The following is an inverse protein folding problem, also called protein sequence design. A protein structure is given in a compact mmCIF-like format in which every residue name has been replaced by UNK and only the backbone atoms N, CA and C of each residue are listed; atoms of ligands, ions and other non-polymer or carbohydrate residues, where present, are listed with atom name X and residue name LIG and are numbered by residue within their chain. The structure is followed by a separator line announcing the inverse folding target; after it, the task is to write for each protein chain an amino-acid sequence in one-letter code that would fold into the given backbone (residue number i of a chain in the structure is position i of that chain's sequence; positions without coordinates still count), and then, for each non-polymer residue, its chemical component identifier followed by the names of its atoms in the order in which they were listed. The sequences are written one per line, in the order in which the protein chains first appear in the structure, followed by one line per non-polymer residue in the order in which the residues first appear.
data_IF_886703416146
#
_entry.id   IF_886703416146
#
_cell.length_a   1.000
_cell.length_b   1.000
_cell.length_c   1.000
_cell.angle_alpha   90.00
_cell.angle_beta   90.00
_cell.angle_gamma   90.00
#
_symmetry.space_group_name_H-M   'P 1'
#
loop_
_entity.id
_entity.type
_entity.pdbx_description
1 polymer ?
#
# COMPACT_ATOMS: atom_id res chain seq x y z
N UNK A 1 10.95 28.93 12.95
CA UNK A 1 11.97 27.97 12.05
C UNK A 1 11.38 26.96 11.53
N UNK A 2 11.70 26.73 9.99
CA UNK A 2 10.77 25.61 9.66
C UNK A 2 11.58 24.29 9.75
N UNK A 3 10.80 23.20 9.65
CA UNK A 3 11.04 22.13 9.99
C UNK A 3 12.47 21.40 9.10
N UNK A 4 12.76 22.38 7.69
CA UNK A 4 13.56 21.63 6.96
C UNK A 4 15.40 22.39 7.99
N UNK A 5 14.61 23.86 7.89
CA UNK A 5 15.95 23.96 8.79
C UNK A 5 16.56 23.65 10.29
N UNK A 6 15.66 23.20 10.87
CA UNK A 6 15.88 22.21 12.15
C UNK A 6 16.42 21.45 11.74
N UNK A 7 15.85 20.76 10.91
CA UNK A 7 16.74 19.51 10.33
C UNK A 7 18.11 19.55 9.77
N UNK A 8 18.75 20.67 9.19
CA UNK A 8 19.72 21.00 8.63
C UNK A 8 20.54 21.45 10.10
N UNK A 9 20.30 22.05 10.95
CA UNK A 9 20.79 22.57 12.21
C UNK A 9 21.25 21.12 13.05
N UNK A 10 20.22 20.52 13.12
CA UNK A 10 20.73 18.92 13.95
C UNK A 10 21.68 18.55 13.23
N UNK A 11 21.59 18.03 11.78
CA UNK A 11 22.60 17.39 10.87
C UNK A 11 23.95 17.96 11.03
N UNK A 12 24.00 19.83 11.30
CA UNK A 12 25.58 20.07 11.64
C UNK A 12 26.10 19.77 12.81
N UNK A 13 24.92 19.99 13.76
CA UNK A 13 25.49 19.31 14.67
C UNK A 13 25.71 18.13 15.51
N UNK A 14 25.37 17.24 14.62
CA UNK A 14 25.72 15.74 14.10
C UNK A 14 27.15 15.56 13.64
N UNK A 15 27.34 16.14 12.27
CA UNK A 15 28.28 16.36 11.70
C UNK A 15 29.79 16.80 12.48
N UNK A 16 29.63 18.04 13.99
CA UNK A 16 30.71 18.55 14.60
C UNK A 16 30.48 17.20 15.74
N UNK A 17 30.08 15.94 15.90
CA UNK A 17 30.03 15.21 16.70
C UNK A 17 29.58 15.36 18.14
N UNK A 18 28.02 16.45 17.85
CA UNK A 18 27.21 16.89 19.12
C UNK A 18 25.80 16.03 18.54
N UNK A 19 24.56 15.48 18.99
CA UNK A 19 23.77 15.25 19.20
C UNK A 19 22.45 16.34 19.69
N UNK A 20 22.02 17.06 18.45
CA UNK A 20 20.82 18.22 18.98
C UNK A 20 19.62 17.37 18.16
N UNK A 21 18.85 17.39 19.11
CA UNK A 21 17.05 16.70 19.02
C UNK A 21 16.84 18.15 18.77
N UNK A 22 15.53 18.09 17.73
CA UNK A 22 14.69 18.56 17.20
C UNK A 22 13.83 19.24 18.67
N UNK A 23 13.51 19.94 18.14
CA UNK A 23 12.20 20.72 19.31
C UNK A 23 11.20 20.08 19.55
N UNK A 24 10.16 20.19 20.45
CA UNK A 24 8.68 19.53 19.96
C UNK A 24 7.99 20.74 19.00
N UNK A 25 7.44 19.80 18.86
CA UNK A 25 6.64 20.82 17.56
C UNK A 25 5.38 19.74 17.02
N UNK A 26 4.97 19.77 15.56
CA UNK A 26 4.62 18.79 15.07
C UNK A 26 4.39 18.15 14.10
N UNK A 27 4.09 16.95 14.09
CA UNK A 27 4.58 15.70 13.58
C UNK A 27 4.96 15.94 12.40
N UNK A 28 5.72 14.95 11.47
CA UNK A 28 6.16 14.72 10.08
C UNK A 28 6.50 13.59 9.49
N UNK A 29 6.35 13.09 8.95
CA UNK A 29 6.36 12.07 7.81
C UNK A 29 7.76 11.66 7.50
N UNK A 30 8.98 11.20 7.78
CA UNK A 30 10.10 10.48 6.72
C UNK A 30 9.72 9.00 5.99
N UNK A 31 9.91 9.11 5.02
CA UNK A 31 10.48 7.73 3.94
C UNK A 31 11.78 7.58 3.96
N UNK A 32 12.22 7.15 4.33
CA UNK A 32 13.62 6.15 3.58
C UNK A 32 13.52 5.53 3.64
N UNK A 33 14.64 4.38 3.36
CA UNK A 33 15.08 2.80 2.62
C UNK A 33 14.94 1.51 3.73
N UNK A 34 14.98 0.84 3.63
CA UNK A 34 15.36 -0.10 5.06
C UNK A 34 17.12 -0.39 4.86
N UNK A 35 17.92 0.15 4.29
CA UNK A 35 18.93 -0.15 4.48
C UNK A 35 19.60 -0.38 6.27
N UNK A 36 20.09 -1.42 6.66
CA UNK A 36 20.09 -1.48 7.84
C UNK A 36 21.24 -0.51 8.46
N UNK A 37 21.73 0.11 7.71
CA UNK A 37 23.11 1.16 8.05
C UNK A 37 22.55 2.50 8.61
N UNK A 38 20.66 2.43 8.06
CA UNK A 38 20.26 3.44 8.65
C UNK A 38 19.79 3.74 9.97
N UNK A 39 19.66 2.33 10.58
CA UNK A 39 18.77 1.90 12.29
C UNK A 39 19.58 2.40 12.91
N UNK A 40 19.08 3.07 13.51
CA UNK A 40 19.71 3.73 14.85
C UNK A 40 20.73 5.27 14.40
N UNK A 41 20.92 5.40 13.11
CA UNK A 41 22.27 6.55 12.64
C UNK A 41 21.55 7.59 12.11
N UNK A 42 19.99 7.41 11.29
CA UNK A 42 19.28 8.05 10.88
C UNK A 42 19.01 9.22 12.06
N UNK A 43 18.06 8.65 12.89
CA UNK A 43 18.01 9.85 14.46
C UNK A 43 18.49 10.49 14.23
N UNK A 44 19.81 10.23 15.30
CA UNK A 44 21.02 11.23 15.47
C UNK A 44 21.01 12.13 14.42
N UNK A 45 21.04 11.68 12.83
CA UNK A 45 21.65 12.42 12.11
C UNK A 45 20.52 13.60 11.74
N UNK A 46 19.42 13.51 11.85
CA UNK A 46 17.86 13.98 11.20
C UNK A 46 17.70 14.57 12.70
N UNK A 47 18.20 14.39 14.17
CA UNK A 47 17.81 15.31 15.12
C UNK A 47 16.06 14.36 15.40
N UNK A 48 16.13 13.43 15.19
CA UNK A 48 14.63 13.03 15.11
C UNK A 48 14.13 12.77 16.64
N UNK A 49 13.30 12.95 17.32
CA UNK A 49 12.65 12.87 18.51
C UNK A 49 11.67 11.53 18.64
N UNK A 50 11.63 11.16 19.44
CA UNK A 50 10.06 10.18 20.04
C UNK A 50 9.19 11.15 19.88
N UNK A 51 7.67 9.89 19.27
CA UNK A 51 6.77 11.42 19.00
C UNK A 51 6.51 12.18 17.97
N UNK A 52 7.70 12.55 17.42
CA UNK A 52 7.31 14.01 16.54
C UNK A 52 7.73 13.25 14.76
N UNK A 53 8.59 12.29 14.58
CA UNK A 53 9.03 11.79 13.75
C UNK A 53 7.79 10.62 13.27
N UNK A 54 7.58 10.25 12.42
CA UNK A 54 6.70 9.22 11.87
C UNK A 54 7.10 8.59 10.61
N UNK A 55 8.23 7.65 10.94
CA UNK A 55 9.25 6.62 10.18
C UNK A 55 8.34 6.11 8.93
N UNK A 56 8.33 6.05 7.87
CA UNK A 56 8.12 4.96 6.76
C UNK A 56 9.16 3.94 6.22
N UNK A 57 9.46 2.90 5.51
CA UNK A 57 10.81 2.33 5.67
C UNK A 57 10.66 1.72 4.19
N UNK A 58 10.62 2.17 3.06
CA UNK A 58 10.57 1.27 1.81
C UNK A 58 11.73 0.88 1.21
N UNK A 59 12.12 -0.49 0.29
CA UNK A 59 13.38 -0.65 -0.69
C UNK A 59 13.78 0.52 -1.46
N UNK A 60 14.74 0.92 -1.42
CA UNK A 60 15.37 2.30 -2.07
C UNK A 60 14.98 3.66 -1.61
N UNK A 61 13.93 4.05 -0.61
CA UNK A 61 12.73 5.19 -0.23
C UNK A 61 12.07 5.54 -1.71
N UNK A 62 11.75 4.38 -1.83
CA UNK A 62 10.66 4.66 -3.51
C UNK A 62 9.19 4.54 -2.85
N UNK A 63 8.35 5.08 -3.92
CA UNK A 63 7.16 4.99 -3.73
C UNK A 63 6.56 5.59 -4.87
N UNK A 64 5.32 4.81 -5.56
CA UNK A 64 4.74 4.64 -6.80
C UNK A 64 3.44 3.66 -6.63
N UNK A 65 2.64 3.62 -7.81
CA UNK A 65 1.57 3.63 -8.53
C UNK A 65 1.75 1.91 -7.74
N UNK A 66 2.65 0.82 -7.92
CA UNK A 66 3.29 -0.62 -7.50
C UNK A 66 3.03 -0.29 -6.08
N UNK A 67 3.71 0.24 -5.54
CA UNK A 67 4.12 0.47 -4.02
C UNK A 67 2.64 1.41 -3.13
N UNK A 68 1.80 0.26 -3.33
CA UNK A 68 0.42 0.44 -2.88
C UNK A 68 0.72 0.88 -1.09
N UNK A 69 1.04 -0.13 -0.50
CA UNK A 69 1.34 -0.20 0.89
C UNK A 69 2.66 1.52 1.66
N UNK A 70 3.38 1.70 0.58
CA UNK A 70 3.85 2.41 1.01
C UNK A 70 3.21 4.55 0.74
N UNK A 71 2.46 4.54 -0.15
CA UNK A 71 1.59 5.34 0.03
C UNK A 71 0.62 5.29 0.86
N UNK A 72 -0.46 4.43 1.41
CA UNK A 72 -1.16 4.09 2.24
C UNK A 72 -0.43 4.08 3.49
N UNK A 73 0.74 3.99 3.80
CA UNK A 73 0.99 4.35 5.01
C UNK A 73 1.44 5.86 5.38
N UNK A 74 1.86 6.26 4.36
CA UNK A 74 2.40 7.75 4.60
C UNK A 74 0.68 8.57 4.09
N UNK A 75 -0.22 8.09 4.05
CA UNK A 75 -1.52 8.65 3.93
C UNK A 75 -2.24 8.59 5.20
N UNK A 76 -2.15 7.11 6.30
CA UNK A 76 -2.35 7.45 7.31
C UNK A 76 -1.03 7.74 8.32
N UNK A 77 0.04 8.34 8.36
CA UNK A 77 0.95 9.08 9.01
C UNK A 77 0.51 10.32 8.83
N UNK A 78 -0.02 10.95 7.68
CA UNK A 78 -0.37 12.63 7.38
C UNK A 78 -2.15 12.72 8.26
N UNK A 79 -2.75 12.40 7.52
CA UNK A 79 -4.27 12.44 7.80
C UNK A 79 -4.75 11.53 9.48
N UNK A 80 -4.38 10.45 9.78
CA UNK A 80 -4.67 9.86 10.53
C UNK A 80 -3.98 10.49 11.96
N UNK A 81 -2.45 10.07 11.76
CA UNK A 81 -1.15 10.74 12.89
C UNK A 81 -0.89 12.59 13.06
N UNK A 82 -1.46 12.91 12.03
CA UNK A 82 -1.29 14.15 12.37
C UNK A 82 0.00 14.61 11.36
N UNK A 83 0.48 14.31 10.81
CA UNK A 83 1.92 14.79 9.89
C UNK A 83 1.59 15.76 9.32
N UNK A 84 2.35 17.37 9.18
CA UNK A 84 2.44 18.08 8.67
C UNK A 84 3.30 18.72 7.45
N UNK A 85 4.32 17.31 7.47
CA UNK A 85 5.07 17.76 6.45
C UNK A 85 5.57 16.04 5.91
N UNK A 86 6.23 16.17 4.62
CA UNK A 86 7.28 14.83 4.31
C UNK A 86 8.78 14.75 3.99
N UNK A 87 9.47 14.08 4.54
CA UNK A 87 10.70 14.14 4.27
C UNK A 87 11.19 12.88 3.36
N UNK A 88 11.13 13.11 2.48
CA UNK A 88 11.93 12.05 1.66
C UNK A 88 13.38 11.70 1.35
N UNK A 89 14.15 10.55 2.02
CA UNK A 89 15.20 10.81 2.59
C UNK A 89 15.96 9.37 2.02
N UNK A 90 16.69 9.67 0.80
CA UNK A 90 17.69 8.92 0.05
C UNK A 90 19.06 8.94 0.63
N UNK A 91 19.67 7.62 0.27
CA UNK A 91 21.07 7.68 1.01
C UNK A 91 22.67 6.91 0.03
N UNK A 92 23.65 7.46 0.46
CA UNK A 92 24.79 7.16 -0.66
C UNK A 92 24.64 5.51 -0.89
N UNK A 93 25.39 5.06 -1.69
CA UNK A 93 25.38 3.58 -2.26
C UNK A 93 24.17 2.72 -1.94
N UNK A 94 23.35 3.12 -2.15
CA UNK A 94 22.70 2.33 -2.30
C UNK A 94 22.35 0.92 -2.74
N UNK A 95 22.21 -0.24 -2.23
CA UNK A 95 21.67 -1.31 -2.85
C UNK A 95 20.99 -1.48 -4.04
N UNK A 96 20.02 -0.93 -3.69
CA UNK A 96 18.58 -0.57 -4.99
C UNK A 96 19.16 0.30 -5.93
N UNK A 97 20.12 0.86 -6.11
CA UNK A 97 20.62 1.70 -7.08
C UNK A 97 21.94 0.88 -8.02
N UNK A 98 22.70 0.03 -7.21
CA UNK A 98 23.69 -1.10 -7.74
C UNK A 98 22.95 -2.57 -8.28
N UNK A 99 21.73 -3.23 -8.36
CA UNK A 99 21.26 -4.07 -8.83
C UNK A 99 20.94 -3.91 -10.09
N UNK A 100 21.15 -5.25 -10.75
CA UNK A 100 20.26 -5.27 -11.97
C UNK A 100 19.52 -6.49 -11.94
N UNK A 101 18.23 -5.98 -12.66
CA UNK A 101 16.96 -6.54 -12.39
C UNK A 101 17.19 -8.08 -12.80
N UNK A 102 18.25 -8.46 -13.58
CA UNK A 102 18.50 -9.84 -14.35
C UNK A 102 18.41 -10.69 -13.15
N UNK A 103 19.93 -10.08 -12.10
CA UNK A 103 20.39 -10.60 -11.19
C UNK A 103 19.71 -11.32 -9.95
N UNK A 104 18.57 -10.23 -10.14
CA UNK A 104 17.30 -10.15 -8.73
C UNK A 104 16.58 -11.55 -9.20
N UNK A 105 16.32 -11.26 -10.63
CA UNK A 105 15.03 -12.53 -11.44
C UNK A 105 15.62 -13.91 -11.26
N UNK A 106 17.07 -13.83 -11.26
CA UNK A 106 17.98 -14.77 -11.44
C UNK A 106 17.87 -15.42 -9.93
N UNK A 107 18.35 -14.51 -8.86
CA UNK A 107 18.08 -14.93 -7.17
C UNK A 107 17.00 -15.60 -7.35
N UNK A 108 16.03 -15.16 -7.30
CA UNK A 108 14.30 -16.14 -7.59
C UNK A 108 14.44 -17.17 -8.14
N UNK A 109 14.31 -17.08 -9.31
CA UNK A 109 14.72 -18.34 -10.30
C UNK A 109 16.03 -19.66 -9.33
N UNK A 110 16.72 -19.26 -9.11
CA UNK A 110 17.75 -20.16 -8.58
C UNK A 110 16.93 -20.30 -6.96
N UNK A 111 16.06 -19.78 -6.24
CA UNK A 111 15.56 -20.02 -5.40
C UNK A 111 14.46 -20.82 -5.43
N UNK A 112 13.97 -21.30 -6.67
CA UNK A 112 12.74 -22.11 -7.28
C UNK A 112 11.71 -21.27 -6.80
N UNK A 113 11.30 -19.84 -6.75
CA UNK A 113 10.67 -18.63 -6.97
C UNK A 113 9.72 -18.94 -8.30
N UNK A 114 8.38 -19.59 -8.07
CA UNK A 114 7.79 -19.26 -9.71
C UNK A 114 7.19 -18.01 -10.11
N UNK A 115 7.20 -17.63 -11.32
CA UNK A 115 6.82 -16.53 -11.83
C UNK A 115 5.36 -15.85 -11.64
N UNK A 116 4.49 -16.68 -10.99
CA UNK A 116 3.29 -16.27 -10.46
C UNK A 116 3.34 -16.08 -8.98
N UNK A 117 4.36 -15.88 -8.18
CA UNK A 117 4.33 -14.90 -7.04
C UNK A 117 4.71 -13.82 -7.27
N UNK A 118 4.35 -13.31 -8.27
CA UNK A 118 4.70 -11.26 -8.47
C UNK A 118 3.80 -11.37 -9.39
N UNK A 119 2.52 -11.83 -9.91
CA UNK A 119 1.65 -11.67 -10.69
C UNK A 119 1.82 -11.20 -11.97
N UNK A 120 1.52 -10.67 -12.82
CA UNK A 120 0.96 -10.75 -14.22
C UNK A 120 2.33 -9.29 -14.71
N UNK A 121 2.42 -8.32 -13.40
CA UNK A 121 2.92 -7.16 -13.84
C UNK A 121 4.77 -7.60 -14.34
N UNK A 122 4.90 -6.22 -14.98
CA UNK A 122 6.12 -6.62 -15.21
C UNK A 122 7.47 -6.55 -13.95
N UNK A 123 8.37 -7.92 -13.89
CA UNK A 123 9.28 -7.62 -12.31
C UNK A 123 9.74 -6.50 -12.60
N UNK A 124 10.60 -6.31 -13.11
CA UNK A 124 11.41 -5.05 -13.66
C UNK A 124 10.74 -3.96 -12.55
N UNK A 125 9.47 -3.67 -13.72
CA UNK A 125 8.94 -2.15 -12.70
C UNK A 125 8.12 -3.02 -11.06
N UNK A 126 8.30 -4.02 -10.77
CA UNK A 126 7.41 -4.36 -9.54
C UNK A 126 8.91 -3.98 -8.48
N UNK A 127 9.84 -4.30 -8.92
CA UNK A 127 11.17 -3.91 -8.14
C UNK A 127 11.62 -3.15 -7.85
N UNK A 128 11.22 -2.14 -8.62
CA UNK A 128 11.38 -0.49 -9.19
C UNK A 128 13.03 -0.27 -8.98
N UNK A 129 13.93 -1.24 -9.71
CA UNK A 129 15.25 -0.54 -9.43
C UNK A 129 15.70 0.56 -10.32
N UNK A 130 16.68 1.41 -9.87
CA UNK A 130 17.18 2.97 -10.42
C UNK A 130 18.63 2.59 -10.35
N UNK A 131 19.27 3.71 -10.93
CA UNK A 131 20.91 4.13 -11.36
C UNK A 131 20.96 4.97 -10.67
N UNK A 132 20.07 6.17 -10.35
CA UNK A 132 20.62 7.50 -10.05
C UNK A 132 19.46 7.33 -8.21
N UNK A 133 20.45 7.35 -7.20
CA UNK A 133 19.95 7.62 -6.03
C UNK A 133 19.16 9.11 -5.87
N UNK A 134 19.95 10.46 -6.56
CA UNK A 134 19.27 11.44 -6.41
C UNK A 134 17.87 11.83 -7.12
N UNK A 135 18.28 11.33 -8.34
CA UNK A 135 16.87 11.05 -9.08
C UNK A 135 15.76 10.24 -8.84
N UNK A 136 15.97 9.55 -8.17
CA UNK A 136 15.44 8.61 -7.88
C UNK A 136 14.16 9.08 -6.07
N UNK A 137 14.90 9.94 -5.46
CA UNK A 137 14.94 10.89 -4.23
C UNK A 137 13.62 11.72 -5.11
N UNK A 138 14.32 12.70 -5.88
CA UNK A 138 13.44 13.42 -6.72
C UNK A 138 11.73 13.21 -7.47
N UNK A 139 12.75 12.09 -7.98
CA UNK A 139 10.97 11.41 -8.06
C UNK A 139 9.88 10.70 -7.50
N UNK A 140 10.23 10.16 -6.25
CA UNK A 140 9.51 9.82 -5.22
C UNK A 140 9.34 11.57 -4.70
N UNK A 141 9.65 12.40 -4.24
CA UNK A 141 8.72 13.85 -4.43
C UNK A 141 7.69 14.32 -5.26
N UNK A 142 7.91 13.79 -6.86
CA UNK A 142 7.14 14.15 -7.87
C UNK A 142 6.36 13.60 -8.09
N UNK A 143 5.71 12.23 -7.39
CA UNK A 143 5.12 11.38 -7.42
C UNK A 143 4.07 11.86 -6.60
N UNK A 144 4.82 11.74 -5.10
CA UNK A 144 3.79 11.81 -3.73
C UNK A 144 3.11 13.55 -4.64
N UNK A 145 3.81 14.20 -4.83
CA UNK A 145 3.18 15.60 -5.68
C UNK A 145 1.73 15.44 -6.31
N UNK A 146 2.13 14.34 -6.96
CA UNK A 146 1.11 14.24 -8.44
C UNK A 146 0.24 13.73 -8.22
N UNK A 147 0.22 12.51 -7.23
CA UNK A 147 -0.49 11.22 -7.08
C UNK A 147 -2.25 11.36 -6.49
N UNK A 148 -2.25 12.64 -6.39
CA UNK A 148 -3.79 13.80 -5.82
C UNK A 148 -3.88 12.90 -4.44
N UNK A 149 -3.05 12.81 -3.14
CA UNK A 149 -3.73 12.47 -2.40
C UNK A 149 -3.06 13.44 -1.35
N UNK A 150 -2.13 14.52 -1.45
CA UNK A 150 -2.27 15.91 -0.86
C UNK A 150 -2.04 16.90 -1.53
N UNK A 151 -2.80 17.69 -0.69
CA UNK A 151 -3.10 19.58 -0.82
C UNK A 151 -1.93 19.41 -1.90
N UNK A 152 -1.71 20.85 -3.02
CA UNK A 152 -1.25 21.29 -3.75
C UNK A 152 0.26 21.69 -2.75
N UNK A 153 -0.35 22.59 -2.13
CA UNK A 153 0.83 23.07 -1.08
C UNK A 153 1.21 22.44 0.39
N UNK A 154 0.75 21.21 0.23
CA UNK A 154 1.38 20.12 1.16
C UNK A 154 2.94 20.04 1.38
N UNK A 155 3.98 20.20 2.37
CA UNK A 155 5.00 20.29 2.46
C UNK A 155 5.88 18.82 1.75
N UNK A 156 6.84 18.76 0.75
CA UNK A 156 7.24 17.17 0.31
C UNK A 156 8.84 17.80 0.08
N UNK A 157 9.52 17.14 1.19
CA UNK A 157 11.03 17.73 0.86
C UNK A 157 11.83 16.51 0.40
N UNK A 158 12.88 16.76 -0.21
CA UNK A 158 13.65 15.63 -0.99
C UNK A 158 15.31 15.49 -0.07
N UNK A 159 15.17 14.68 0.44
CA UNK A 159 17.14 14.98 1.25
C UNK A 159 17.91 13.65 0.83
N UNK A 160 19.40 13.93 0.42
CA UNK A 160 20.31 13.06 0.55
C UNK A 160 21.40 13.03 1.64
N UNK A 161 21.05 11.78 2.27
CA UNK A 161 22.21 11.67 3.31
C UNK A 161 22.95 10.78 2.96
N UNK A 162 24.28 11.22 3.26
CA UNK A 162 26.09 10.19 3.47
C UNK A 162 25.73 8.86 4.64
N UNK A 163 25.71 8.00 3.38
CA UNK A 163 25.43 6.87 4.67
C UNK A 163 26.78 6.31 5.51
N UNK A 164 27.74 7.28 5.38
CA UNK A 164 28.91 7.00 5.80
C UNK A 164 29.33 8.10 7.03
N UNK A 165 28.98 9.22 6.80
CA UNK A 165 29.41 10.82 7.70
C UNK A 165 28.08 11.18 8.10
N UNK A 166 26.73 10.81 7.38
CA UNK A 166 25.08 11.07 7.92
C UNK A 166 25.24 12.92 7.22
N UNK A 167 26.33 13.24 6.60
CA UNK A 167 25.98 14.61 5.27
C UNK A 167 25.11 14.52 4.90
N UNK A 168 23.86 15.41 5.02
CA UNK A 168 23.01 15.63 4.69
C UNK A 168 23.03 16.44 3.24
N UNK A 169 22.45 16.51 2.52
CA UNK A 169 22.13 17.41 1.25
C UNK A 169 20.60 17.97 1.16
N UNK A 170 19.85 18.79 0.47
CA UNK A 170 18.89 19.16 0.35
C UNK A 170 18.95 19.26 -1.80
N UNK A 171 17.78 18.36 -1.93
CA UNK A 171 17.59 18.11 -3.23
C UNK A 171 16.78 18.35 -3.80
N UNK A 172 15.16 18.69 -2.96
CA UNK A 172 14.15 19.45 -3.19
C UNK A 172 13.84 19.62 -1.91
N UNK A 173 13.32 21.51 -2.01
CA UNK A 173 13.07 22.52 -0.79
C UNK A 173 11.75 22.30 -1.12
N UNK A 174 11.00 21.68 -0.46
CA UNK A 174 9.65 21.96 -0.17
C UNK A 174 8.77 23.09 0.29
N UNK A 175 9.79 23.51 0.71
CA UNK A 175 8.82 25.48 0.98
C UNK A 175 8.90 26.26 -0.06
N UNK A 176 9.80 26.00 -1.18
CA UNK A 176 9.76 26.82 -1.89
C UNK A 176 8.67 26.89 -3.14
N UNK A 177 7.56 26.49 -2.90
CA UNK A 177 6.65 25.68 -4.26
C UNK A 177 5.64 26.73 -3.90
N UNK A 178 5.73 27.56 -4.97
CA UNK A 178 4.58 28.83 -5.19
C UNK A 178 3.22 27.79 -6.36
N UNK A 179 2.00 28.16 -5.16
CA UNK A 179 0.67 27.79 -5.36
C UNK A 179 0.13 28.46 -6.72
N UNK A 180 -0.49 26.86 -7.51
CA UNK A 180 -0.75 27.11 -8.70
C UNK A 180 -2.72 25.99 -7.72
N UNK A 181 -3.66 27.30 -7.81
CA UNK A 181 -4.47 26.37 -6.96
C UNK A 181 -5.07 25.62 -8.43
N UNK A 182 -4.98 24.11 -8.02
CA UNK A 182 -6.34 23.61 -8.89
C UNK A 182 -6.78 22.51 -7.35
N UNK A 183 -8.03 23.57 -7.42
CA UNK A 183 -9.30 22.69 -6.56
C UNK A 183 -10.06 21.25 -7.55
N UNK A 184 -9.74 20.07 -6.82
CA UNK A 184 -10.77 19.16 -7.56
C UNK A 184 -11.63 18.69 -6.39
N UNK A 185 -12.35 19.03 -6.55
CA UNK A 185 -13.96 18.76 -6.19
C UNK A 185 -14.05 17.66 -5.81
N UNK A 186 -13.94 16.63 -5.30
CA UNK A 186 -14.74 14.88 -5.06
C UNK A 186 -13.95 14.44 -3.84
N UNK A 187 -14.14 14.28 -2.68
CA UNK A 187 -14.13 13.26 -1.43
C UNK A 187 -15.35 13.88 -0.76
N UNK A 188 -16.40 13.24 -0.89
CA UNK A 188 -17.48 12.95 0.46
C UNK A 188 -18.00 11.45 0.34
N UNK A 189 -17.13 10.75 1.34
CA UNK A 189 -17.79 9.69 1.33
C UNK A 189 -18.31 9.79 2.90
N UNK A 190 -19.34 9.79 3.15
CA UNK A 190 -20.09 10.10 4.55
C UNK A 190 -19.27 9.23 5.87
N UNK A 191 -19.44 9.92 6.92
CA UNK A 191 -18.85 9.38 8.24
C UNK A 191 -19.49 7.95 8.89
N UNK A 192 -18.38 7.04 9.29
CA UNK A 192 -18.76 6.28 9.79
C UNK A 192 -18.63 6.32 10.87
N UNK A 193 -19.72 5.53 11.82
CA UNK A 193 -20.02 6.24 13.24
C UNK A 193 -18.73 6.41 14.42
N UNK A 194 -18.64 7.66 14.69
CA UNK A 194 -17.27 7.81 16.24
C UNK A 194 -17.42 6.45 17.15
N UNK A 195 -16.60 5.92 17.23
CA UNK A 195 -15.82 4.46 18.22
C UNK A 195 -16.06 6.19 19.69
N UNK A 196 -16.54 6.16 20.73
CA UNK A 196 -16.30 6.66 21.92
C UNK A 196 -15.21 6.17 22.41
N UNK A 197 -14.07 7.09 22.71
CA UNK A 197 -13.04 6.38 23.91
C UNK A 197 -13.63 5.76 25.14
N UNK A 198 -13.31 4.73 25.22
CA UNK A 198 -13.30 4.38 26.59
C UNK A 198 -12.28 4.65 27.52
N UNK A 199 -13.01 4.94 28.71
CA UNK A 199 -12.75 5.80 29.85
C UNK A 199 -11.17 5.39 30.40
N UNK A 200 -10.25 6.16 29.59
CA UNK A 200 -8.35 6.36 30.60
C UNK A 200 -8.51 6.48 31.83
N UNK A 201 -8.41 5.66 32.93
CA UNK A 201 -8.09 5.72 34.13
C UNK A 201 -6.36 6.07 34.29
N UNK A 202 -6.80 7.42 34.76
CA UNK A 202 -5.20 8.17 35.02
C UNK A 202 -4.94 7.73 36.72
N UNK A 203 -4.27 7.05 36.55
CA UNK A 203 -2.89 7.02 38.03
C UNK A 203 -1.28 6.92 37.67
N UNK A 204 -1.40 8.01 37.34
CA UNK A 204 0.57 8.12 37.15
C UNK A 204 1.20 8.81 38.67
N UNK A 205 1.45 7.38 39.43
CA UNK A 205 2.60 7.76 40.36
C UNK A 205 3.83 7.57 39.72
N UNK A 206 4.59 8.71 40.40
CA UNK A 206 6.23 9.36 39.74
C UNK A 206 7.17 8.02 40.29
N UNK A 207 8.09 7.72 39.37
CA UNK A 207 9.51 7.22 40.35
C UNK A 207 9.55 5.78 40.31
N UNK A 208 10.28 4.97 39.21
CA UNK A 208 11.20 4.16 39.46
C UNK A 208 11.93 3.75 38.04
N UNK A 209 13.38 3.54 37.91
CA UNK A 209 14.38 3.27 36.89
C UNK A 209 13.47 2.63 36.33
N UNK A 210 13.57 2.23 35.25
CA UNK A 210 13.06 1.12 33.72
C UNK A 210 13.54 -0.35 34.13
N UNK A 211 12.81 -1.17 33.95
CA UNK A 211 13.37 -2.77 34.08
C UNK A 211 13.79 -3.61 33.32
N UNK A 212 15.05 -3.66 32.89
CA UNK A 212 15.30 -4.29 31.73
C UNK A 212 14.47 -5.07 31.24
N UNK A 213 14.48 -5.34 29.46
CA UNK A 213 12.97 -6.47 29.00
C UNK A 213 13.61 -7.75 29.37
N UNK A 214 12.09 -8.10 29.41
CA UNK A 214 11.91 -10.08 30.20
C UNK A 214 12.64 -10.43 28.72
N UNK A 215 13.49 -11.67 28.99
CA UNK A 215 13.85 -12.69 28.62
C UNK A 215 13.23 -13.41 27.00
N UNK A 216 13.47 -13.21 25.88
CA UNK A 216 12.15 -14.41 25.05
C UNK A 216 11.68 -15.62 24.96
N UNK A 217 10.35 -15.70 25.19
CA UNK A 217 10.18 -17.09 25.05
C UNK A 217 10.90 -18.22 24.42
N UNK A 218 10.81 -19.13 24.64
CA UNK A 218 11.13 -20.34 23.79
C UNK A 218 9.87 -20.60 23.28
N UNK A 219 10.46 -21.35 21.58
CA UNK A 219 9.89 -21.90 20.71
C UNK A 219 8.56 -22.63 20.65
N UNK A 220 7.41 -22.28 20.54
CA UNK A 220 6.04 -23.58 20.68
C UNK A 220 6.22 -24.44 19.84
N UNK A 221 5.99 -25.75 20.22
CA UNK A 221 6.33 -26.46 19.81
C UNK A 221 4.48 -26.98 18.96
N UNK A 222 4.31 -27.22 17.23
CA UNK A 222 3.22 -26.91 17.19
C UNK A 222 2.40 -28.09 17.18
N UNK A 223 1.10 -27.67 17.68
CA UNK A 223 -0.63 -28.50 17.90
C UNK A 223 -1.04 -27.96 16.66
N UNK A 224 -1.72 -29.12 15.69
CA UNK A 224 -2.19 -28.81 14.73
C UNK A 224 -3.77 -28.74 15.47
N UNK A 225 -4.56 -27.42 15.22
CA UNK A 225 -6.34 -27.39 15.68
C UNK A 225 -6.73 -27.21 13.51
N UNK A 226 -7.54 -28.66 13.79
CA UNK A 226 -8.66 -28.46 12.54
C UNK A 226 -10.02 -27.19 13.14
N UNK A 227 -10.18 -26.59 12.04
CA UNK A 227 -11.54 -25.96 12.10
C UNK A 227 -11.96 -26.30 11.46
N UNK A 228 -13.28 -26.45 11.43
CA UNK A 228 -14.58 -26.64 10.77
C UNK A 228 -15.21 -25.64 10.41
N UNK A 229 -14.86 -25.61 8.35
CA UNK A 229 -15.85 -24.34 7.97
C UNK A 229 -17.24 -24.59 7.86
N UNK A 230 -17.92 -23.37 8.81
CA UNK A 230 -19.40 -23.26 8.56
C UNK A 230 -19.72 -21.63 7.43
N UNK A 231 -20.37 -21.85 6.55
CA UNK A 231 -21.31 -20.52 5.64
C UNK A 231 -21.44 -19.13 6.64
N UNK A 232 -20.91 -18.16 6.49
CA UNK A 232 -21.34 -16.88 7.34
C UNK A 232 -22.96 -16.63 7.36
N UNK A 233 -23.62 -16.01 7.81
CA UNK A 233 -24.91 -16.01 7.99
C UNK A 233 -26.12 -15.48 7.03
N UNK A 234 -27.22 -15.48 7.04
CA UNK A 234 -27.99 -15.39 5.99
C UNK A 234 -27.61 -13.49 5.39
N UNK A 235 -28.36 -14.04 4.12
CA UNK A 235 -27.90 -12.87 2.96
C UNK A 235 -28.75 -11.42 3.30
N UNK A 236 -28.14 -10.26 3.71
CA UNK A 236 -28.95 -8.97 3.47
C UNK A 236 -29.38 -8.74 2.04
N UNK A 237 -30.58 -9.14 1.55
CA UNK A 237 -30.94 -8.89 0.43
C UNK A 237 -30.41 -7.48 -0.54
N UNK A 238 -29.10 -7.65 -0.91
CA UNK A 238 -28.93 -6.46 -2.01
C UNK A 238 -30.01 -5.30 -2.36
N UNK A 239 -30.16 -4.49 -2.87
CA UNK A 239 -30.70 -4.09 -4.21
C UNK A 239 -30.27 -4.25 -5.17
N UNK A 240 -31.27 -4.50 -6.32
CA UNK A 240 -30.23 -4.64 -7.88
C UNK A 240 -29.59 -3.89 -8.16
N UNK A 241 -28.15 -3.96 -8.88
CA UNK A 241 -27.59 -3.14 -9.39
C UNK A 241 -27.33 -1.32 -10.19
N UNK A 242 -27.31 -0.32 -9.40
CA UNK A 242 -27.55 0.74 -10.29
C UNK A 242 -26.41 0.71 -10.82
N UNK A 243 -25.47 0.77 -10.63
CA UNK A 243 -24.10 1.49 -11.91
C UNK A 243 -23.11 0.09 -11.63
N UNK A 244 -22.37 0.12 -12.26
CA UNK A 244 -20.73 -0.79 -12.65
C UNK A 244 -20.35 -1.45 -11.29
N UNK A 245 -19.89 -0.06 -10.70
CA UNK A 245 -19.55 -0.41 -8.81
C UNK A 245 -20.48 -1.34 -8.42
N UNK A 246 -21.64 -1.06 -8.46
CA UNK A 246 -22.80 -1.79 -7.37
C UNK A 246 -22.38 -3.46 -8.20
N UNK A 247 -22.76 -3.84 -9.48
CA UNK A 247 -22.50 -4.84 -9.48
C UNK A 247 -21.32 -5.59 -9.57
N UNK A 248 -20.26 -4.92 -9.89
CA UNK A 248 -19.09 -5.57 -9.30
C UNK A 248 -18.45 -5.93 -7.63
N UNK A 249 -19.32 -5.15 -6.93
CA UNK A 249 -19.31 -5.53 -5.20
C UNK A 249 -20.48 -7.00 -5.14
N UNK A 250 -21.47 -6.86 -6.01
CA UNK A 250 -22.28 -7.84 -5.60
C UNK A 250 -22.01 -9.00 -6.16
N UNK A 251 -20.67 -9.56 -7.42
CA UNK A 251 -19.76 -10.42 -7.87
C UNK A 251 -18.84 -10.74 -7.04
N UNK A 252 -18.21 -9.75 -6.49
CA UNK A 252 -16.80 -9.50 -5.37
C UNK A 252 -17.84 -10.58 -3.81
N UNK A 253 -19.09 -9.70 -3.33
CA UNK A 253 -19.14 -10.62 -2.22
C UNK A 253 -20.01 -12.10 -2.26
N UNK A 254 -20.22 -12.17 -3.78
CA UNK A 254 -20.67 -13.80 -3.69
C UNK A 254 -19.30 -14.65 -3.91
N UNK A 255 -18.46 -14.24 -4.78
CA UNK A 255 -17.46 -15.03 -4.94
C UNK A 255 -16.43 -14.86 -3.18
N UNK A 256 -16.87 -14.00 -2.45
CA UNK A 256 -16.35 -14.11 -1.25
C UNK A 256 -16.81 -15.41 -0.13
N UNK A 257 -17.83 -14.91 -0.38
CA UNK A 257 -18.85 -16.13 0.39
C UNK A 257 -18.79 -17.46 0.02
N UNK A 258 -18.92 -17.64 -1.03
CA UNK A 258 -18.82 -18.91 -1.72
C UNK A 258 -17.28 -19.84 -2.18
N UNK A 259 -16.33 -18.23 -1.66
CA UNK A 259 -14.90 -19.42 -1.64
C UNK A 259 -14.61 -21.03 -1.14
N UNK A 260 -15.28 -21.16 -0.20
CA UNK A 260 -15.23 -22.12 1.01
C UNK A 260 -15.79 -23.31 0.38
N UNK A 261 -16.76 -23.18 -0.28
CA UNK A 261 -17.52 -23.77 -1.43
C UNK A 261 -17.12 -25.03 -2.11
N UNK A 262 -17.14 -26.37 -2.28
CA UNK A 262 -16.54 -26.79 -3.00
C UNK A 262 -16.78 -27.57 -3.68
N UNK A 263 -18.06 -27.31 -4.41
CA UNK A 263 -18.59 -27.81 -5.31
C UNK A 263 -18.08 -25.91 -6.04
N UNK A 264 -18.07 -24.75 -5.46
CA UNK A 264 -18.28 -23.47 -6.31
C UNK A 264 -16.39 -23.26 -6.78
N UNK A 265 -15.65 -24.12 -6.12
CA UNK A 265 -14.07 -24.16 -5.91
C UNK A 265 -14.11 -25.05 -7.71
N UNK A 266 -14.73 -26.17 -7.56
CA UNK A 266 -14.69 -27.24 -8.83
C UNK A 266 -15.24 -26.26 -9.94
N UNK A 267 -16.46 -25.33 -10.20
CA UNK A 267 -16.87 -24.93 -10.95
C UNK A 267 -15.77 -23.62 -11.70
N UNK A 268 -15.22 -23.01 -10.96
CA UNK A 268 -14.38 -22.18 -10.79
C UNK A 268 -13.16 -22.28 -11.48
N UNK A 269 -13.15 -23.34 -11.24
CA UNK A 269 -11.52 -24.39 -11.71
C UNK A 269 -11.92 -24.85 -13.21
N UNK A 270 -13.16 -25.25 -13.29
CA UNK A 270 -13.69 -25.56 -14.60
C UNK A 270 -13.95 -24.53 -15.73
N UNK A 271 -14.15 -23.45 -15.14
CA UNK A 271 -14.36 -22.26 -15.92
C UNK A 271 -13.38 -21.00 -15.99
N UNK A 272 -12.21 -21.47 -15.40
CA UNK A 272 -11.38 -21.11 -15.59
C UNK A 272 -10.22 -21.72 -16.62
N UNK A 273 -10.18 -23.19 -16.31
CA UNK A 273 -9.65 -24.25 -17.79
C UNK A 273 -10.66 -23.40 -18.61
N UNK A 274 -11.67 -23.57 -19.20
CA UNK A 274 -12.45 -22.93 -20.34
C UNK A 274 -12.31 -22.19 -20.86
N UNK A 275 -11.82 -20.95 -19.95
CA UNK A 275 -11.39 -19.77 -20.18
C UNK A 275 -9.98 -19.45 -21.23
N UNK A 276 -9.30 -20.22 -20.48
CA UNK A 276 -7.66 -20.44 -20.72
C UNK A 276 -7.72 -20.85 -22.11
N UNK A 277 -8.60 -21.94 -22.52
CA UNK A 277 -8.88 -22.66 -23.86
C UNK A 277 -9.67 -22.05 -25.05
N UNK A 278 -10.95 -21.33 -24.61
CA UNK A 278 -11.84 -21.09 -25.42
C UNK A 278 -11.59 -19.66 -25.87
N UNK A 279 -11.48 -18.82 -26.92
CA UNK A 279 -11.77 -17.78 -27.45
C UNK A 279 -13.13 -17.19 -27.98
N UNK A 280 -14.08 -17.91 -28.06
CA UNK A 280 -15.16 -17.29 -28.09
C UNK A 280 -16.22 -16.90 -27.11
N UNK A 281 -16.63 -15.25 -26.99
CA UNK A 281 -17.17 -15.13 -25.54
C UNK A 281 -18.59 -15.50 -25.62
N UNK A 282 -19.07 -15.79 -26.52
CA UNK A 282 -20.35 -16.42 -25.81
C UNK A 282 -20.43 -17.74 -25.69
N UNK A 283 -19.34 -18.30 -25.55
CA UNK A 283 -18.98 -19.69 -25.12
C UNK A 283 -19.13 -19.55 -23.64
N UNK A 284 -18.43 -18.46 -23.36
CA UNK A 284 -17.63 -18.38 -21.62
C UNK A 284 -18.88 -17.45 -21.22
N UNK A 285 -19.39 -16.91 -21.75
CA UNK A 285 -20.89 -16.06 -21.25
C UNK A 285 -21.79 -17.28 -20.83
N UNK A 286 -21.89 -18.01 -21.89
CA UNK A 286 -23.04 -19.18 -21.54
C UNK A 286 -22.67 -20.12 -20.53
N UNK A 287 -21.28 -20.56 -20.07
CA UNK A 287 -21.22 -21.24 -18.80
C UNK A 287 -21.00 -19.94 -17.79
N UNK A 288 -21.00 -19.06 -17.54
CA UNK A 288 -20.87 -18.13 -16.70
C UNK A 288 -22.50 -17.94 -16.12
N UNK A 289 -23.72 -17.61 -17.24
CA UNK A 289 -24.80 -17.72 -17.48
C UNK A 289 -25.78 -19.05 -16.48
N UNK A 290 -25.06 -20.41 -17.08
CA UNK A 290 -25.26 -21.36 -15.99
C UNK A 290 -24.51 -21.29 -14.90
N UNK A 291 -23.55 -20.74 -14.13
CA UNK A 291 -23.18 -20.55 -12.84
C UNK A 291 -23.95 -19.62 -12.22
N UNK A 292 -24.61 -18.24 -12.69
CA UNK A 292 -25.58 -17.41 -11.97
C UNK A 292 -26.62 -18.20 -12.05
N UNK A 293 -27.26 -19.16 -12.91
CA UNK A 293 -28.27 -19.99 -12.57
C UNK A 293 -28.46 -20.19 -11.52
N UNK A 294 -27.49 -21.01 -11.24
CA UNK A 294 -27.55 -22.27 -10.09
C UNK A 294 -27.61 -21.12 -8.93
N UNK A 295 -27.09 -20.03 -8.44
CA UNK A 295 -26.72 -19.63 -7.13
C UNK A 295 -27.93 -18.28 -7.34
N UNK A 296 -28.81 -18.49 -8.18
CA UNK A 296 -30.03 -17.28 -8.22
C UNK A 296 -31.00 -17.06 -6.77
N UNK A 297 -31.29 -18.73 -6.34
CA UNK A 297 -31.64 -18.74 -5.22
C UNK A 297 -31.02 -18.12 -4.40
N UNK A 298 -30.03 -18.14 -3.72
CA UNK A 298 -29.21 -18.02 -2.79
C UNK A 298 -29.02 -16.42 -3.03
N UNK A 299 -28.45 -15.95 -4.33
CA UNK A 299 -28.21 -14.38 -4.90
C UNK A 299 -29.07 -14.28 -5.82
N UNK A 300 -30.28 -13.38 -5.51
CA UNK A 300 -31.11 -13.26 -6.34
C UNK A 300 -30.76 -11.96 -6.91
N UNK A 301 -30.19 -10.99 -6.54
CA UNK A 301 -29.38 -9.81 -7.72
C UNK A 301 -28.21 -10.74 -8.48
N UNK A 302 -27.71 -11.58 -8.35
CA UNK A 302 -26.45 -11.76 -9.41
C UNK A 302 -26.84 -12.19 -10.81
N UNK A 303 -28.03 -12.02 -11.30
CA UNK A 303 -28.48 -12.08 -12.30
C UNK A 303 -27.85 -10.86 -13.03
N UNK A 304 -29.09 -10.10 -12.14
CA UNK A 304 -29.22 -8.35 -12.45
C UNK A 304 -27.25 -7.68 -12.72
N UNK A 305 -26.60 -8.32 -11.67
CA UNK A 305 -25.28 -7.43 -11.87
C UNK A 305 -24.38 -8.04 -12.82
N UNK A 306 -24.76 -9.32 -13.28
CA UNK A 306 -24.10 -9.81 -14.76
C UNK A 306 -24.76 -9.17 -16.09
N UNK A 307 -25.95 -8.86 -16.09
CA UNK A 307 -26.42 -8.41 -17.07
C UNK A 307 -26.24 -6.93 -16.86
N UNK A 308 -25.92 -6.15 -16.27
CA UNK A 308 -25.50 -4.64 -15.91
C UNK A 308 -24.50 -4.59 -16.13
N UNK A 309 -23.57 -5.21 -15.93
CA UNK A 309 -22.06 -5.81 -16.62
C UNK A 309 -22.15 -6.00 -18.26
N UNK A 310 -22.91 -7.01 -18.59
CA UNK A 310 -22.86 -7.48 -20.51
C UNK A 310 -23.20 -5.89 -20.95
N UNK A 311 -24.01 -5.10 -20.49
CA UNK A 311 -25.15 -4.21 -21.38
C UNK A 311 -23.91 -2.76 -21.08
N UNK A 312 -23.38 -2.77 -19.93
CA UNK A 312 -22.23 -1.86 -20.45
C UNK A 312 -21.06 -2.05 -20.64
N UNK A 313 -20.33 -3.36 -21.10
CA UNK A 313 -19.24 -3.96 -22.08
C UNK A 313 -19.26 -4.09 -23.48
N UNK A 314 -20.81 -3.99 -23.76
CA UNK A 314 -21.14 -4.11 -25.79
C UNK A 314 -21.41 -2.72 -25.94
N UNK A 315 -21.65 -1.27 -24.90
CA UNK A 315 -21.46 0.24 -25.44
C UNK A 315 -19.87 0.64 -25.62
N UNK A 316 -18.87 -0.19 -25.15
CA UNK A 316 -17.22 0.04 -25.04
C UNK A 316 -16.75 -0.58 -26.24
N UNK A 317 -16.93 -0.87 -26.87
CA UNK A 317 -16.22 -1.22 -28.60
C UNK A 317 -15.41 -2.52 -28.26
N UNK A 318 -15.05 -3.31 -29.60
CA UNK A 318 -14.63 -4.71 -29.53
C UNK A 318 -13.42 -4.97 -29.41
N UNK A 319 -13.56 -5.51 -28.41
CA UNK A 319 -12.07 -5.82 -27.32
C UNK A 319 -12.29 -7.03 -26.31
N UNK A 320 -13.02 -8.00 -26.19
CA UNK A 320 -13.77 -8.46 -25.58
C UNK A 320 -12.48 -9.12 -24.20
N UNK A 321 -11.09 -9.03 -24.25
CA UNK A 321 -10.15 -9.81 -24.04
C UNK A 321 -9.87 -9.18 -22.42
N UNK A 322 -10.37 -7.61 -22.42
CA UNK A 322 -10.91 -7.04 -20.99
C UNK A 322 -11.52 -7.75 -19.94
N UNK A 323 -12.94 -8.23 -20.74
CA UNK A 323 -14.03 -8.86 -19.83
C UNK A 323 -13.29 -10.04 -19.28
N UNK A 324 -12.03 -10.99 -20.01
CA UNK A 324 -12.36 -11.80 -19.32
C UNK A 324 -10.48 -11.97 -17.97
N UNK A 325 -10.00 -10.27 -18.37
CA UNK A 325 -8.81 -9.88 -17.15
C UNK A 325 -10.16 -9.17 -16.32
N UNK A 326 -11.09 -8.65 -16.20
CA UNK A 326 -11.88 -8.33 -15.16
C UNK A 326 -12.84 -9.41 -14.48
N UNK A 327 -12.95 -10.43 -14.83
CA UNK A 327 -13.68 -11.62 -14.24
C UNK A 327 -12.65 -12.30 -13.80
N UNK A 328 -11.33 -12.90 -14.27
CA UNK A 328 -10.12 -13.14 -13.86
C UNK A 328 -10.21 -12.75 -12.34
N UNK A 329 -9.37 -11.44 -12.40
CA UNK A 329 -9.73 -10.56 -11.22
C UNK A 329 -10.68 -10.79 -10.02
N UNK A 330 -11.72 -10.65 -10.60
CA UNK A 330 -12.94 -11.10 -9.77
C UNK A 330 -13.08 -12.30 -9.01
N UNK A 331 -12.77 -13.68 -9.69
CA UNK A 331 -12.44 -14.81 -9.43
C UNK A 331 -11.63 -15.22 -8.77
N UNK A 332 -10.38 -14.66 -8.73
CA UNK A 332 -9.32 -14.96 -8.18
C UNK A 332 -9.18 -15.08 -6.60
#
# INVERSE_FOLDING_TARGET
MTLLEEIKEANRSFLAGSSLQLAEGDRFVVLTCIDPRLTGFLEPALGLSRHRALVVRTAGNQVSDSCNDALRSIAAAVYVKGGKEILVVGHSDCAMSRFSATDVIESFRKAGVPRSAFGDGDLRAWFAAFHDVKANVIRSVEYLRKCGMFPANFKIHGLMLDSQNGKLEVVRDGDSIKTESVVSDQLVATPSPARTPGPVSSSVQAGALAPEPPPLPAPATKGAATTAGGRPGALKIMANPASMMDAATILRDFVVRERQNQKFQNTIAELSALIRKEKNPSVIMGELDRLVKEYQHEYPNLPAALSLLRKTMETRGPGGSWLFEALARILD
#
